data_IF_459541621394
#
_entry.id   IF_459541621394
#
_cell.length_a   1.000
_cell.length_b   1.000
_cell.length_c   1.000
_cell.angle_alpha   90.00
_cell.angle_beta   90.00
_cell.angle_gamma   90.00
#
_symmetry.space_group_name_H-M   'P 1'
#
loop_
_entity.id
_entity.type
_entity.pdbx_description
1 polymer ?
#
# COMPACT_ATOMS: atom_id res chain seq x y z
N UNK A 1 14.19 2.87 -39.48
CA UNK A 1 13.14 2.16 -39.03
C UNK A 1 11.99 3.60 -38.52
N UNK A 2 13.01 4.77 -38.48
CA UNK A 2 12.11 6.29 -38.25
C UNK A 2 12.02 6.68 -39.67
N UNK A 3 12.44 6.56 -40.14
CA UNK A 3 12.11 6.90 -41.89
C UNK A 3 11.03 6.38 -42.42
N UNK A 4 11.36 5.29 -42.15
CA UNK A 4 10.41 4.12 -42.75
C UNK A 4 8.82 4.42 -42.50
N UNK A 5 8.98 4.90 -41.55
CA UNK A 5 7.57 5.96 -40.54
C UNK A 5 7.19 7.30 -41.10
N UNK A 6 7.96 7.99 -41.23
CA UNK A 6 8.01 9.34 -41.74
C UNK A 6 7.79 9.62 -43.10
N UNK A 7 7.53 8.42 -44.18
CA UNK A 7 6.98 8.40 -45.49
C UNK A 7 5.84 7.86 -45.40
N UNK A 8 5.52 6.90 -45.16
CA UNK A 8 3.89 6.62 -44.19
C UNK A 8 2.91 7.48 -43.58
N UNK A 9 3.70 8.99 -43.89
CA UNK A 9 2.70 10.03 -42.90
C UNK A 9 2.22 9.82 -41.21
N UNK A 10 3.03 9.01 -40.45
CA UNK A 10 2.73 8.58 -39.31
C UNK A 10 3.90 9.44 -38.66
N UNK A 11 3.09 10.47 -37.70
CA UNK A 11 3.86 11.50 -36.90
C UNK A 11 4.01 11.12 -35.69
N UNK A 12 5.13 10.92 -35.10
CA UNK A 12 5.68 11.10 -33.79
C UNK A 12 4.60 11.16 -32.97
N UNK A 13 4.14 10.48 -31.88
CA UNK A 13 3.27 10.62 -30.90
C UNK A 13 3.54 12.09 -30.22
N UNK A 14 1.89 12.52 -30.17
CA UNK A 14 2.27 13.72 -29.49
C UNK A 14 2.16 13.83 -27.88
N UNK A 15 3.18 14.42 -27.24
CA UNK A 15 3.80 14.39 -25.93
C UNK A 15 5.14 14.17 -25.46
N UNK A 16 5.87 14.68 -25.53
CA UNK A 16 7.48 14.24 -24.59
C UNK A 16 7.15 15.62 -24.10
N UNK A 17 6.59 16.55 -23.55
CA UNK A 17 6.79 17.66 -22.79
C UNK A 17 6.12 17.77 -21.31
N UNK A 18 5.73 16.39 -21.16
CA UNK A 18 5.41 15.96 -19.72
C UNK A 18 6.62 15.37 -18.95
N UNK A 19 6.01 15.22 -17.46
CA UNK A 19 7.00 14.45 -16.39
C UNK A 19 6.93 13.10 -16.38
N UNK A 20 8.05 12.35 -16.34
CA UNK A 20 7.79 10.58 -16.74
C UNK A 20 7.09 10.55 -15.35
N UNK A 21 6.28 9.14 -15.67
CA UNK A 21 5.74 8.20 -14.80
C UNK A 21 7.00 8.32 -13.58
N UNK A 22 7.99 7.80 -13.45
CA UNK A 22 8.84 8.25 -12.54
C UNK A 22 8.69 9.48 -11.66
N UNK A 23 8.76 10.83 -12.39
CA UNK A 23 8.99 11.68 -12.00
C UNK A 23 7.52 12.35 -11.19
N UNK A 24 6.37 12.15 -11.75
CA UNK A 24 5.05 11.95 -11.23
C UNK A 24 5.31 11.64 -10.03
N UNK A 25 5.43 9.81 -9.84
CA UNK A 25 5.16 9.33 -8.80
C UNK A 25 5.90 9.85 -7.62
N UNK A 26 7.42 10.26 -7.75
CA UNK A 26 8.26 10.78 -6.65
C UNK A 26 7.74 12.26 -6.64
N UNK A 27 7.32 13.56 -7.00
CA UNK A 27 7.16 14.43 -7.17
C UNK A 27 5.29 14.79 -6.20
N UNK A 28 4.54 13.71 -6.67
CA UNK A 28 3.68 13.73 -6.12
C UNK A 28 3.16 12.29 -4.54
N UNK A 29 4.73 11.90 -4.13
CA UNK A 29 4.17 10.73 -3.36
C UNK A 29 3.55 10.67 -2.08
N UNK A 30 3.34 12.21 -1.37
CA UNK A 30 3.12 12.50 -0.29
C UNK A 30 1.38 12.55 -1.10
N UNK A 31 0.71 13.15 -1.89
CA UNK A 31 -0.57 12.79 -2.29
C UNK A 31 -0.98 12.24 -3.21
N UNK A 32 -0.79 10.70 -3.10
CA UNK A 32 -1.08 9.48 -3.34
C UNK A 32 -1.24 8.68 -2.44
N UNK A 33 -2.34 8.09 -2.98
CA UNK A 33 -2.46 6.62 -2.20
C UNK A 33 -3.17 5.73 -3.27
N UNK A 34 -2.72 4.48 -3.28
CA UNK A 34 -2.71 3.41 -4.63
C UNK A 34 -3.47 2.05 -3.23
N UNK A 35 -4.24 1.61 -4.10
CA UNK A 35 -5.00 0.14 -3.79
C UNK A 35 -4.79 -0.82 -4.81
N UNK A 36 -5.17 -2.01 -4.05
CA UNK A 36 -4.73 -3.69 -5.04
C UNK A 36 -5.72 -4.38 -4.24
N UNK A 37 -6.39 -5.40 -4.55
CA UNK A 37 -6.56 -6.82 -4.14
C UNK A 37 -5.40 -7.87 -4.18
N UNK A 38 -5.25 -8.23 -2.69
CA UNK A 38 -4.57 -9.91 -2.98
C UNK A 38 -5.50 -10.89 -2.76
N UNK A 39 -4.88 -12.29 -3.02
CA UNK A 39 -5.76 -13.61 -2.80
C UNK A 39 -5.03 -14.17 -1.86
N UNK A 40 -5.80 -14.75 -0.81
CA UNK A 40 -5.10 -16.21 -0.17
C UNK A 40 -5.74 -16.97 0.10
N UNK A 41 -4.85 -17.96 0.43
CA UNK A 41 -6.14 -19.52 0.49
C UNK A 41 -5.50 -19.64 1.85
N UNK A 42 -7.01 -20.38 2.86
CA UNK A 42 -6.92 -21.18 3.42
C UNK A 42 -6.77 -22.46 3.53
N UNK A 43 -6.45 -23.23 4.69
CA UNK A 43 -5.85 -24.65 4.97
C UNK A 43 -7.24 -25.10 4.37
N UNK A 44 -8.18 -25.13 4.21
CA UNK A 44 -9.38 -25.45 3.56
C UNK A 44 -9.77 -25.17 2.66
N UNK A 45 -8.50 -24.74 1.31
CA UNK A 45 -8.68 -24.32 0.25
C UNK A 45 -9.64 -22.90 -0.52
N UNK A 46 -10.23 -22.26 0.76
CA UNK A 46 -11.40 -21.31 0.12
C UNK A 46 -9.93 -19.99 0.13
N UNK A 47 -10.59 -19.59 -0.76
CA UNK A 47 -10.09 -18.66 -1.69
C UNK A 47 -10.84 -16.71 -0.88
N UNK A 48 -9.89 -16.45 -0.04
CA UNK A 48 -10.40 -14.98 0.36
C UNK A 48 -9.05 -13.99 0.03
N UNK A 49 -10.28 -12.64 -0.69
CA UNK A 49 -9.62 -11.47 -0.48
C UNK A 49 -9.90 -10.49 -0.06
N UNK A 50 -8.50 -9.44 0.04
CA UNK A 50 -8.47 -8.77 0.62
C UNK A 50 -7.87 -7.63 -0.23
N UNK A 51 -8.37 -6.37 0.67
CA UNK A 51 -8.42 -5.42 -0.01
C UNK A 51 -7.28 -4.49 0.62
N UNK A 52 -6.08 -4.26 0.29
CA UNK A 52 -5.49 -2.85 0.64
C UNK A 52 -5.04 -1.46 0.70
N UNK A 53 -4.66 -0.54 0.84
CA UNK A 53 -4.34 1.04 0.46
C UNK A 53 -2.89 1.43 1.06
N UNK A 54 -2.39 1.92 0.40
CA UNK A 54 -1.09 1.92 0.62
C UNK A 54 -0.84 4.13 -0.10
N UNK A 55 -0.45 4.50 1.44
CA UNK A 55 0.05 5.76 0.89
C UNK A 55 1.22 6.19 0.37
N UNK A 56 1.46 6.55 -0.46
CA UNK A 56 2.63 6.72 -0.86
C UNK A 56 4.23 6.91 -0.34
N UNK A 57 3.75 8.30 0.13
CA UNK A 57 4.60 9.22 0.41
C UNK A 57 4.77 8.33 1.73
N UNK A 58 3.95 8.18 2.90
CA UNK A 58 4.19 8.18 4.13
C UNK A 58 4.61 6.33 4.29
N UNK A 59 4.13 5.79 2.98
CA UNK A 59 4.02 3.96 3.39
C UNK A 59 3.17 3.99 4.52
N UNK A 60 2.32 4.58 4.81
CA UNK A 60 1.09 3.83 5.61
C UNK A 60 0.06 3.36 4.89
N UNK A 61 0.57 1.79 5.54
CA UNK A 61 -0.78 0.45 5.06
C UNK A 61 -1.95 0.44 5.86
N UNK A 62 -3.20 0.16 4.88
CA UNK A 62 -4.30 0.02 5.51
C UNK A 62 -5.00 -1.02 4.58
N UNK A 63 -5.75 -1.50 5.99
CA UNK A 63 -6.60 -2.79 5.50
C UNK A 63 -7.89 -2.61 5.53
N UNK A 64 -8.71 -2.32 3.94
CA UNK A 64 -9.91 -2.01 4.07
C UNK A 64 -11.02 -3.43 4.24
N UNK A 65 -10.24 -4.74 4.14
CA UNK A 65 -11.17 -5.85 4.41
C UNK A 65 -10.72 -6.52 3.90
N UNK A 66 -11.38 -8.05 4.44
CA UNK A 66 -11.45 -9.57 4.32
C UNK A 66 -12.86 -9.64 3.71
N UNK A 67 -12.73 -10.39 2.34
CA UNK A 67 -13.94 -10.98 2.48
C UNK A 67 -13.69 -12.55 0.89
N UNK A 68 -14.50 -13.70 1.52
CA UNK A 68 -14.52 -14.91 0.60
C UNK A 68 -15.49 -14.43 -0.84
N UNK A 69 -15.73 -13.43 -0.85
CA UNK A 69 -16.98 -12.76 -1.95
C UNK A 69 -17.14 -11.18 -1.99
N UNK A 70 -15.64 -10.84 -2.80
CA UNK A 70 -15.78 -9.73 -3.42
C UNK A 70 -16.84 -9.31 -4.14
N UNK A 71 -17.34 -7.77 -4.37
CA UNK A 71 -18.39 -7.32 -4.85
C UNK A 71 -17.96 -6.10 -4.70
N UNK A 72 -18.51 -5.26 -6.08
CA UNK A 72 -18.39 -3.84 -6.08
C UNK A 72 -18.91 -2.89 -5.05
N UNK A 73 -20.23 -3.89 -4.65
CA UNK A 73 -20.85 -2.87 -3.69
C UNK A 73 -19.85 -3.09 -1.96
N UNK A 74 -19.50 -4.09 -1.91
CA UNK A 74 -18.38 -4.22 -0.54
C UNK A 74 -17.22 -3.15 -0.90
N UNK A 75 -16.99 -3.13 -1.91
CA UNK A 75 -15.52 -2.27 -2.31
C UNK A 75 -15.77 -1.08 -2.20
N UNK A 76 -16.86 -0.35 -2.46
CA UNK A 76 -17.48 0.64 -2.21
C UNK A 76 -17.33 1.20 -0.70
N UNK A 77 -17.99 -0.12 0.03
CA UNK A 77 -18.26 0.28 1.38
C UNK A 77 -17.12 0.41 2.35
N UNK A 78 -16.08 -0.28 1.86
CA UNK A 78 -14.88 -0.83 2.11
C UNK A 78 -13.66 0.96 1.61
N UNK A 79 -13.70 1.69 1.07
CA UNK A 79 -13.82 2.90 0.34
C UNK A 79 -14.39 3.86 1.03
N UNK A 80 -15.32 3.64 1.46
CA UNK A 80 -16.59 4.64 2.46
C UNK A 80 -15.59 4.80 3.79
N UNK A 81 -15.63 3.61 4.44
CA UNK A 81 -15.16 2.88 5.75
C UNK A 81 -13.68 3.86 5.79
N UNK A 82 -12.70 3.17 4.69
CA UNK A 82 -11.67 4.33 4.71
C UNK A 82 -11.52 5.84 4.70
N UNK A 83 -12.44 6.37 3.88
CA UNK A 83 -12.40 7.49 3.88
C UNK A 83 -12.63 8.07 5.47
N UNK A 84 -13.98 7.63 5.80
CA UNK A 84 -14.30 8.10 7.03
C UNK A 84 -13.52 8.05 8.34
N UNK A 85 -12.39 7.28 8.43
CA UNK A 85 -11.44 6.53 9.24
C UNK A 85 -10.18 7.56 8.72
N UNK A 86 -10.01 8.16 7.43
CA UNK A 86 -9.10 8.52 7.55
C UNK A 86 -9.07 10.00 8.18
N UNK A 87 -9.99 10.63 8.18
CA UNK A 87 -9.95 11.87 9.11
C UNK A 87 -9.27 13.34 8.52
N UNK A 88 -8.43 14.31 8.45
CA UNK A 88 -8.09 15.23 8.24
C UNK A 88 -6.73 14.66 6.65
N UNK A 89 -6.62 13.29 7.00
CA UNK A 89 -5.36 12.95 6.40
C UNK A 89 -5.86 12.91 5.31
N UNK A 90 -7.25 12.50 4.59
CA UNK A 90 -7.62 12.12 3.10
C UNK A 90 -7.36 13.90 2.50
N UNK A 91 -7.70 14.80 2.96
CA UNK A 91 -7.51 16.51 2.70
C UNK A 91 -5.49 16.40 2.18
N UNK A 92 -5.17 15.42 2.71
CA UNK A 92 -3.34 15.92 2.10
C UNK A 92 -3.53 14.90 0.70
N UNK A 93 -4.15 13.93 0.40
CA UNK A 93 -4.46 13.31 -1.02
C UNK A 93 -4.84 13.96 -1.60
N UNK A 94 -4.57 13.71 -3.22
CA UNK A 94 -5.13 14.66 -4.18
C UNK A 94 -5.15 13.32 -5.75
N UNK A 95 -4.84 12.27 -5.77
CA UNK A 95 -4.68 10.90 -6.28
C UNK A 95 -4.61 9.62 -5.90
N UNK A 96 -6.09 8.73 -6.41
CA UNK A 96 -6.01 7.30 -6.29
C UNK A 96 -5.60 6.58 -7.26
N UNK A 97 -4.26 5.53 -6.86
CA UNK A 97 -4.13 4.24 -8.52
C UNK A 97 -4.53 3.31 -8.29
N UNK A 98 -5.33 2.95 -8.95
CA UNK A 98 -5.93 1.53 -8.35
C UNK A 98 -5.83 0.23 -9.84
N UNK A 99 -5.49 -0.61 -10.39
CA UNK A 99 -5.36 -1.69 -11.15
C UNK A 99 -6.50 -1.52 -12.02
N UNK A 100 -6.80 -2.37 -12.70
CA UNK A 100 -8.23 -2.12 -13.98
C UNK A 100 -9.06 -3.36 -13.41
N UNK A 101 -9.08 -4.14 -11.64
CA UNK A 101 -10.08 -5.07 -11.74
C UNK A 101 -11.28 -4.52 -11.89
N UNK A 102 -12.27 -5.17 -12.25
CA UNK A 102 -13.71 -4.93 -12.88
C UNK A 102 -14.36 -4.63 -10.95
N UNK A 103 -13.58 -5.03 -9.75
CA UNK A 103 -14.34 -4.40 -8.27
C UNK A 103 -14.41 -3.23 -8.54
N UNK A 104 -12.92 -1.99 -8.91
CA UNK A 104 -13.23 -0.79 -8.93
C UNK A 104 -13.61 -0.26 -9.46
N UNK A 105 -15.62 -0.39 -8.92
CA UNK A 105 -16.39 0.17 -10.30
C UNK A 105 -16.83 1.48 -10.31
N UNK A 106 -17.22 2.27 -11.02
CA UNK A 106 -17.39 3.93 -11.20
C UNK A 106 -18.04 4.43 -9.78
N UNK A 107 -19.00 3.46 -8.73
CA UNK A 107 -19.26 4.04 -7.56
C UNK A 107 -18.34 4.07 -6.55
N UNK A 108 -17.13 3.41 -6.78
CA UNK A 108 -15.67 3.04 -5.85
C UNK A 108 -14.92 4.38 -5.78
N UNK A 109 -14.67 4.64 -7.40
CA UNK A 109 -13.85 5.86 -7.92
C UNK A 109 -15.12 7.31 -7.13
N UNK A 110 -16.13 7.29 -7.32
CA UNK A 110 -16.90 8.43 -7.01
C UNK A 110 -17.18 8.69 -5.45
N UNK A 111 -16.14 8.00 -4.61
CA UNK A 111 -16.43 7.90 -3.26
C UNK A 111 -15.30 8.33 -3.21
N UNK A 112 -13.88 8.44 -2.95
CA UNK A 112 -12.39 9.31 -3.68
C UNK A 112 -13.07 10.67 -4.54
N UNK A 113 -13.57 10.26 -5.66
CA UNK A 113 -14.01 11.89 -6.21
C UNK A 113 -14.84 12.84 -5.52
N UNK A 114 -15.64 12.54 -4.53
CA UNK A 114 -16.10 13.39 -3.16
C UNK A 114 -15.59 13.88 -3.13
N UNK A 115 -14.02 13.17 -2.70
CA UNK A 115 -13.30 14.42 -1.54
C UNK A 115 -11.75 14.35 -2.15
N UNK A 116 -12.08 14.91 -3.42
CA UNK A 116 -11.72 15.79 -4.33
C UNK A 116 -10.18 15.11 -4.98
N UNK A 117 -10.11 13.71 -4.50
CA UNK A 117 -9.37 12.59 -5.42
C UNK A 117 -9.55 12.30 -6.79
N UNK A 118 -8.59 12.66 -7.57
CA UNK A 118 -8.28 12.25 -8.94
C UNK A 118 -8.07 10.85 -9.20
N UNK A 119 -9.03 9.90 -9.58
CA UNK A 119 -8.66 8.61 -9.74
C UNK A 119 -7.79 8.47 -11.21
N UNK A 120 -6.85 7.64 -10.98
CA UNK A 120 -5.41 6.84 -12.29
C UNK A 120 -5.56 5.91 -12.10
N UNK A 121 -6.09 5.05 -12.76
CA UNK A 121 -6.40 3.49 -13.57
C UNK A 121 -4.87 3.28 -14.36
N UNK A 122 -4.18 2.16 -13.48
CA UNK A 122 -3.15 1.82 -14.48
C UNK A 122 -3.27 1.45 -15.47
N UNK A 123 -2.34 1.57 -16.62
CA UNK A 123 -2.62 1.12 -18.28
C UNK A 123 -2.52 -0.51 -18.42
N UNK A 124 -3.23 -0.80 -19.27
CA UNK A 124 -3.17 -2.48 -19.32
C UNK A 124 -2.15 -2.87 -19.29
N UNK A 125 -1.50 -4.25 -18.94
CA UNK A 125 -0.41 -4.34 -18.54
C UNK A 125 0.68 -3.94 -18.07
N UNK A 126 0.80 -2.79 -17.34
CA UNK A 126 1.60 -2.05 -17.06
C UNK A 126 1.67 -1.74 -15.44
N UNK A 127 1.99 -2.92 -14.32
CA UNK A 127 1.96 -3.23 -12.95
C UNK A 127 2.75 -2.20 -12.40
N UNK A 128 4.14 -2.11 -12.81
CA UNK A 128 4.63 -0.65 -12.65
C UNK A 128 4.05 0.74 -12.08
N UNK A 129 2.95 0.82 -12.72
CA UNK A 129 1.83 2.34 -12.11
C UNK A 129 1.72 2.25 -10.79
N UNK A 130 1.46 0.96 -10.47
CA UNK A 130 0.82 0.48 -8.79
C UNK A 130 2.29 -0.44 -7.91
N UNK A 131 3.50 0.31 -8.84
CA UNK A 131 4.73 -0.67 -8.00
C UNK A 131 4.56 -0.63 -6.56
N UNK A 132 4.28 0.45 -6.09
CA UNK A 132 4.60 0.69 -4.84
C UNK A 132 3.60 -0.23 -3.96
N UNK A 133 1.98 -0.21 -4.53
CA UNK A 133 1.11 -1.26 -3.63
C UNK A 133 1.75 -2.89 -3.82
N UNK A 134 2.01 -3.18 -5.49
CA UNK A 134 2.64 -4.81 -5.64
C UNK A 134 3.64 -5.09 -4.69
N UNK A 135 4.31 -3.97 -4.36
CA UNK A 135 5.61 -4.47 -3.31
C UNK A 135 5.22 -4.33 -2.11
N UNK A 136 4.32 -3.94 -1.45
CA UNK A 136 3.71 -4.16 0.06
C UNK A 136 2.98 -5.53 -0.18
N UNK A 137 2.27 -5.82 -1.58
CA UNK A 137 1.21 -7.32 -1.22
C UNK A 137 2.96 -8.40 -1.04
N UNK A 138 3.58 -8.33 -2.24
CA UNK A 138 4.65 -9.16 -2.12
C UNK A 138 5.60 -9.10 -0.74
N UNK A 139 5.50 -7.82 0.11
CA UNK A 139 6.25 -8.14 1.30
C UNK A 139 5.29 -8.40 2.38
N UNK A 140 3.47 -8.69 2.68
CA UNK A 140 3.12 -9.39 3.01
C UNK A 140 2.96 -10.73 2.82
N UNK A 141 3.10 -11.01 1.35
CA UNK A 141 3.58 -12.68 0.99
C UNK A 141 4.97 -13.28 1.79
N UNK A 142 5.79 -12.80 1.48
CA UNK A 142 6.84 -13.19 2.25
C UNK A 142 7.67 -13.04 3.07
N UNK A 143 6.73 -12.13 4.28
CA UNK A 143 6.91 -11.77 5.62
C UNK A 143 5.94 -12.69 6.73
N UNK A 144 4.50 -12.49 5.97
CA UNK A 144 3.62 -13.15 6.79
C UNK A 144 3.16 -14.24 6.01
N UNK A 145 2.38 -14.06 5.35
CA UNK A 145 1.38 -14.87 4.67
C UNK A 145 1.72 -16.33 4.11
N UNK A 146 3.07 -16.04 3.44
CA UNK A 146 3.67 -18.04 3.03
C UNK A 146 4.33 -18.38 4.23
N UNK A 147 3.71 -17.88 5.44
CA UNK A 147 4.81 -18.52 6.93
C UNK A 147 3.94 -18.92 8.03
N UNK A 148 2.03 -18.52 7.38
CA UNK A 148 1.23 -18.50 8.70
C UNK A 148 0.13 -19.44 7.50
N UNK A 149 -0.17 -20.40 7.87
CA UNK A 149 -1.99 -21.43 7.68
C UNK A 149 -2.83 -20.82 7.99
N UNK A 150 -3.83 -19.96 7.14
CA UNK A 150 -4.73 -19.39 7.56
C UNK A 150 -5.80 -20.42 7.24
N UNK A 151 -6.39 -19.97 8.44
CA UNK A 151 -7.65 -20.99 8.77
C UNK A 151 -9.41 -20.39 8.36
N UNK A 152 -9.38 -19.81 8.61
CA UNK A 152 -10.62 -18.75 8.28
C UNK A 152 -10.62 -17.25 7.74
N UNK A 153 -11.20 -16.42 7.21
CA UNK A 153 -11.48 -14.36 7.44
C UNK A 153 -11.28 -13.82 8.62
N UNK A 154 -11.99 -14.48 10.20
CA UNK A 154 -12.04 -13.59 10.69
C UNK A 154 -10.01 -13.99 11.14
N UNK A 155 -9.34 -15.46 11.16
CA UNK A 155 -8.23 -15.15 11.06
C UNK A 155 -7.23 -14.35 10.47
N UNK A 156 -7.30 -14.41 8.99
CA UNK A 156 -6.69 -13.67 8.56
C UNK A 156 -6.66 -11.98 8.70
N UNK A 157 -7.98 -11.56 8.70
CA UNK A 157 -8.24 -10.28 9.02
C UNK A 157 -7.86 -9.91 10.42
N UNK A 158 -7.39 -11.02 11.73
CA UNK A 158 -6.54 -10.31 12.82
C UNK A 158 -5.12 -10.51 12.21
N UNK A 159 -4.71 -11.77 11.86
CA UNK A 159 -3.32 -11.54 11.89
C UNK A 159 -2.74 -10.63 11.03
N UNK A 160 -3.45 -9.56 9.99
CA UNK A 160 -3.03 -9.17 9.00
C UNK A 160 -3.06 -8.02 10.00
N UNK A 161 -4.30 -7.33 11.07
CA UNK A 161 -4.26 -6.25 11.14
C UNK A 161 -2.97 -6.15 12.70
N UNK A 162 -2.47 -7.30 13.19
CA UNK A 162 -1.19 -7.31 13.69
C UNK A 162 -0.01 -7.00 13.04
N UNK A 163 -0.04 -7.45 11.69
CA UNK A 163 1.09 -7.23 11.27
C UNK A 163 0.67 -5.88 10.97
N UNK A 164 -0.54 -5.24 10.20
CA UNK A 164 -0.18 -3.66 10.04
C UNK A 164 -0.01 -2.81 11.05
N UNK A 165 -0.07 -3.23 12.57
CA UNK A 165 0.87 -2.47 13.49
C UNK A 165 1.98 -2.71 13.54
N UNK A 166 2.75 -3.78 13.42
CA UNK A 166 4.15 -3.70 13.21
C UNK A 166 4.71 -2.82 11.75
N UNK A 167 3.95 -3.15 10.59
CA UNK A 167 4.46 -2.46 9.74
C UNK A 167 4.25 -1.39 9.28
N UNK A 168 3.19 -0.36 10.57
CA UNK A 168 3.17 0.89 10.18
C UNK A 168 3.74 1.90 11.45
N UNK A 169 4.81 0.55 12.38
CA UNK A 169 5.13 1.14 13.34
C UNK A 169 6.82 1.81 12.98
N UNK A 170 7.67 0.35 11.95
CA UNK A 170 8.77 0.04 11.59
C UNK A 170 9.33 1.31 10.51
N UNK A 171 10.81 1.67 10.80
CA UNK A 171 11.21 1.87 10.19
C UNK A 171 11.09 1.61 8.41
N UNK A 172 11.40 2.37 7.21
CA UNK A 172 11.41 2.35 6.04
C UNK A 172 12.74 2.88 5.57
N UNK A 173 13.23 2.43 4.50
CA UNK A 173 14.28 2.63 3.94
C UNK A 173 13.90 4.10 2.78
N UNK A 174 13.08 3.85 2.23
CA UNK A 174 12.40 4.81 1.76
C UNK A 174 12.19 6.19 2.13
N UNK A 175 11.99 6.09 3.29
CA UNK A 175 11.82 7.28 4.45
C UNK A 175 12.86 7.84 5.39
N UNK A 176 14.24 7.44 4.89
CA UNK A 176 15.44 7.95 5.46
C UNK A 176 15.35 6.73 7.03
N UNK A 177 14.77 5.64 7.15
CA UNK A 177 14.78 4.88 8.57
C UNK A 177 13.09 5.59 9.29
N UNK A 178 12.03 6.28 8.59
CA UNK A 178 11.39 6.80 9.13
C UNK A 178 9.88 5.63 9.34
N UNK A 179 9.11 5.77 10.80
CA UNK A 179 8.10 5.11 10.39
C UNK A 179 6.89 6.15 9.52
N UNK A 180 5.89 5.64 9.34
CA UNK A 180 4.83 6.64 8.56
C UNK A 180 4.08 7.19 9.64
N UNK A 181 4.33 7.46 10.76
CA UNK A 181 3.82 8.77 11.40
C UNK A 181 4.43 9.78 12.00
N UNK A 182 6.02 9.28 11.92
CA UNK A 182 7.02 9.83 12.00
C UNK A 182 7.49 11.03 11.58
N UNK A 183 7.49 12.35 11.64
CA UNK A 183 8.33 13.32 10.76
C UNK A 183 9.22 13.76 10.62
N UNK A 184 9.89 13.68 12.31
CA UNK A 184 11.60 13.83 12.52
C UNK A 184 11.66 12.66 13.68
N UNK A 185 12.61 12.09 13.04
CA UNK A 185 13.37 10.86 14.02
C UNK A 185 13.83 11.55 15.23
N UNK A 186 13.49 11.16 16.78
CA UNK A 186 14.12 11.76 17.79
C UNK A 186 15.69 11.27 17.65
N UNK A 187 16.79 12.31 17.77
CA UNK A 187 18.29 12.51 18.20
C UNK A 187 18.07 11.49 18.90
N UNK A 188 18.64 10.05 18.58
CA UNK A 188 19.36 9.37 19.68
C UNK A 188 20.36 9.46 19.10
N UNK A 189 21.43 9.79 20.31
CA UNK A 189 22.97 9.49 20.59
C UNK A 189 23.03 8.17 20.56
N UNK A 190 23.82 7.78 19.01
CA UNK A 190 24.10 6.10 19.03
C UNK A 190 25.02 6.20 20.33
N UNK A 191 25.94 6.85 20.71
CA UNK A 191 27.28 6.94 21.39
C UNK A 191 27.65 5.79 22.11
N UNK A 192 26.23 5.19 22.63
CA UNK A 192 26.85 4.08 23.32
C UNK A 192 25.83 2.76 23.09
N UNK A 193 27.03 1.84 22.55
CA UNK A 193 27.27 0.57 21.97
C UNK A 193 27.55 -0.30 23.36
N UNK A 194 27.43 0.08 24.17
CA UNK A 194 27.60 -0.58 25.90
C UNK A 194 26.27 -0.62 26.39
N UNK A 195 25.40 -0.37 26.09
CA UNK A 195 23.88 0.10 26.38
C UNK A 195 23.10 -1.60 25.60
N UNK A 196 23.50 -2.55 25.06
CA UNK A 196 23.20 -3.79 24.99
C UNK A 196 22.15 -4.43 25.93
N UNK A 197 22.22 -4.09 27.17
CA UNK A 197 21.73 -4.81 28.17
C UNK A 197 20.18 -3.89 28.21
N UNK A 198 20.47 -2.91 28.03
CA UNK A 198 18.79 -1.97 27.55
C UNK A 198 18.30 -2.43 26.64
N UNK A 199 18.28 -3.47 26.04
CA UNK A 199 17.55 -3.95 24.47
C UNK A 199 16.30 -5.06 24.99
N UNK A 200 15.26 -4.41 24.93
CA UNK A 200 14.18 -5.59 25.34
C UNK A 200 13.31 -6.02 23.57
N UNK A 201 13.29 -7.56 23.71
CA UNK A 201 12.38 -8.46 22.25
C UNK A 201 11.39 -8.13 22.57
N UNK A 202 10.50 -7.78 22.01
CA UNK A 202 8.95 -7.88 21.91
C UNK A 202 8.44 -8.74 20.91
N UNK A 203 8.17 -9.92 21.08
CA UNK A 203 7.57 -10.99 19.72
C UNK A 203 5.99 -9.95 19.47
N UNK A 204 5.98 -10.28 18.31
CA UNK A 204 4.71 -9.28 17.88
C UNK A 204 4.06 -10.21 16.63
N UNK A 205 2.90 -10.23 16.02
CA UNK A 205 2.49 -11.05 14.67
C UNK A 205 2.57 -12.73 14.94
N UNK A 206 1.90 -12.80 16.41
CA UNK A 206 1.70 -14.03 16.76
C UNK A 206 3.13 -14.82 16.67
N UNK A 207 3.79 -13.70 17.42
CA UNK A 207 5.48 -14.54 17.78
C UNK A 207 6.11 -14.42 16.44
N UNK A 208 5.80 -14.05 15.39
CA UNK A 208 6.19 -14.72 13.93
C UNK A 208 7.66 -13.72 14.00
N UNK A 209 7.31 -12.54 14.22
CA UNK A 209 7.94 -11.14 14.27
C UNK A 209 9.01 -10.94 15.95
N UNK A 210 10.02 -10.18 15.21
CA UNK A 210 10.27 -9.88 16.66
C UNK A 210 11.13 -8.53 16.76
N UNK A 211 10.28 -7.52 17.74
CA UNK A 211 10.96 -6.06 17.05
C UNK A 211 11.97 -5.69 18.58
N UNK A 212 12.74 -5.44 18.57
CA UNK A 212 14.01 -4.93 19.59
C UNK A 212 13.57 -3.44 19.90
N UNK A 213 13.19 -2.49 21.30
CA UNK A 213 13.37 -1.71 21.63
C UNK A 213 14.35 -1.25 22.86
N UNK A 214 14.85 0.02 22.99
CA UNK A 214 15.62 0.19 24.07
C UNK A 214 14.41 0.24 25.59
N UNK A 215 14.80 -0.06 26.53
CA UNK A 215 14.00 0.22 27.95
C UNK A 215 14.07 1.50 28.16
N UNK A 216 13.37 2.05 28.98
CA UNK A 216 12.97 3.26 29.02
C UNK A 216 13.78 3.51 30.57
#
# INVERSE_FOLDING_TARGET
MWETLHAAGIDPAPRRTGPTWRQFLTAQAHAIIACDFLVVETIMLKRLYVLIFIEHGTRRLHLAGVTPHPTGAWTVQQARNLVMASGDRIAGLRFLIHDRDPLFTSAFREVFTAEGLRDITTLPRTPRMNAICERVIGTLRRELLDRILILDEPHLAFVLREYLIHYNDRPHQSRHQRPPDIAAQPARDVTDLSDLRSVRRKPVVTGMINEYRHAA
#
